data_IF_409881547059
#
_entry.id   IF_409881547059
#
_cell.length_a   1.000
_cell.length_b   1.000
_cell.length_c   1.000
_cell.angle_alpha   90.00
_cell.angle_beta   90.00
_cell.angle_gamma   90.00
#
_symmetry.space_group_name_H-M   'P 1'
#
loop_
_entity.id
_entity.type
_entity.pdbx_description
1 polymer ?
#
# COMPACT_ATOMS: atom_id res chain seq x y z
N UNK A 1 13.57 31.26 19.12
CA UNK A 1 14.45 30.11 19.73
C UNK A 1 15.92 30.02 20.13
N UNK A 2 16.47 29.23 21.19
CA UNK A 2 18.07 29.26 21.44
C UNK A 2 18.72 28.46 20.44
N UNK A 3 19.73 28.75 20.21
CA UNK A 3 20.28 28.14 19.16
C UNK A 3 20.60 26.86 19.91
N UNK A 4 20.76 25.33 18.76
CA UNK A 4 20.44 24.13 19.53
C UNK A 4 21.71 23.27 18.29
N UNK A 5 22.00 22.43 18.50
CA UNK A 5 23.05 21.42 17.99
C UNK A 5 22.56 20.27 17.84
N UNK A 6 23.40 18.95 16.93
CA UNK A 6 22.87 17.46 17.40
C UNK A 6 24.08 16.65 17.31
N UNK A 7 23.93 16.13 18.39
CA UNK A 7 25.03 14.91 18.42
C UNK A 7 24.31 13.80 19.17
N UNK A 8 25.58 12.93 18.77
CA UNK A 8 25.07 11.32 19.26
C UNK A 8 25.64 11.44 20.28
N UNK A 9 24.39 11.05 21.47
CA UNK A 9 24.16 10.94 23.06
C UNK A 9 24.13 9.10 23.37
N UNK A 10 24.77 8.55 24.48
CA UNK A 10 23.96 7.56 24.79
C UNK A 10 23.14 7.27 26.13
N UNK A 11 21.87 7.04 25.55
CA UNK A 11 21.28 7.24 27.15
C UNK A 11 20.45 5.28 27.60
N UNK A 12 20.39 4.90 28.36
CA UNK A 12 19.99 3.89 28.69
C UNK A 12 18.45 3.93 29.33
N UNK A 13 18.03 2.81 28.49
CA UNK A 13 16.23 2.50 28.49
C UNK A 13 16.53 0.97 28.89
N UNK A 14 15.27 0.90 30.23
CA UNK A 14 14.92 0.28 30.96
C UNK A 14 13.46 -0.44 30.26
N UNK A 15 13.20 -1.47 29.54
CA UNK A 15 12.28 -2.34 29.13
C UNK A 15 12.17 -3.98 29.76
N UNK A 16 11.02 -3.91 30.74
CA UNK A 16 10.76 -5.30 31.11
C UNK A 16 11.69 -5.75 32.40
N UNK A 17 12.56 -4.59 32.69
CA UNK A 17 13.26 -4.76 33.58
C UNK A 17 15.00 -5.09 33.12
N UNK A 18 14.96 -4.71 31.99
CA UNK A 18 16.45 -5.01 31.45
C UNK A 18 16.94 -3.95 30.83
N UNK A 19 18.14 -3.27 30.61
CA UNK A 19 18.52 -1.86 30.67
C UNK A 19 19.63 -1.93 29.06
N UNK A 20 19.10 -0.79 28.47
CA UNK A 20 19.61 -0.86 27.26
C UNK A 20 20.12 0.06 26.61
N UNK A 21 21.56 0.08 26.75
CA UNK A 21 22.27 1.69 26.36
C UNK A 21 22.48 1.78 24.72
N UNK A 22 22.27 2.89 24.06
CA UNK A 22 21.46 2.61 22.79
C UNK A 22 22.46 4.48 22.43
N UNK A 23 23.11 4.47 21.58
CA UNK A 23 24.38 5.63 21.30
C UNK A 23 22.93 6.17 20.09
N UNK A 24 22.38 7.04 20.12
CA UNK A 24 21.64 7.48 19.36
C UNK A 24 21.83 9.66 19.27
N UNK A 25 21.43 10.09 17.86
CA UNK A 25 21.45 11.19 18.02
C UNK A 25 19.98 12.16 18.88
N UNK A 26 20.86 13.11 19.46
CA UNK A 26 20.02 13.73 20.50
C UNK A 26 20.60 15.10 20.46
N UNK A 27 19.53 16.41 20.69
CA UNK A 27 19.57 17.68 20.64
C UNK A 27 19.99 18.40 21.48
N UNK A 28 20.80 19.33 22.05
CA UNK A 28 21.92 19.85 22.76
C UNK A 28 21.64 21.45 22.67
N UNK A 29 21.25 22.32 23.48
CA UNK A 29 21.30 24.03 23.34
C UNK A 29 23.12 24.22 23.66
N UNK A 30 23.18 25.01 22.85
CA UNK A 30 24.34 25.51 22.23
C UNK A 30 25.40 26.41 23.41
N UNK A 31 24.17 26.57 24.85
CA UNK A 31 25.12 27.94 25.04
C UNK A 31 25.40 26.94 26.41
N UNK A 32 24.41 25.82 26.67
CA UNK A 32 24.62 25.09 28.15
C UNK A 32 25.06 24.14 27.94
N UNK A 33 25.19 23.18 26.82
CA UNK A 33 25.63 21.81 26.01
C UNK A 33 24.36 20.98 27.07
N UNK A 34 23.21 21.66 27.41
CA UNK A 34 22.29 20.25 27.77
C UNK A 34 21.83 19.66 26.85
N UNK A 35 21.09 18.63 27.10
CA UNK A 35 19.93 18.07 26.39
C UNK A 35 18.73 18.77 26.29
N UNK A 36 18.20 19.08 25.38
CA UNK A 36 17.02 19.56 24.80
C UNK A 36 15.64 18.99 24.14
N UNK A 37 14.72 18.54 24.45
CA UNK A 37 13.73 17.69 24.29
C UNK A 37 13.28 17.62 22.53
N UNK A 38 13.33 16.78 21.50
CA UNK A 38 13.03 16.54 20.88
C UNK A 38 11.77 14.90 20.16
N UNK A 39 11.37 15.17 20.36
CA UNK A 39 10.12 14.07 19.91
C UNK A 39 10.79 12.86 18.96
N UNK A 40 11.14 13.83 18.27
CA UNK A 40 11.79 12.71 16.89
C UNK A 40 12.80 11.94 17.09
N UNK A 41 13.26 12.54 17.83
CA UNK A 41 15.32 12.20 18.17
C UNK A 41 14.78 11.50 19.31
N UNK A 42 13.81 11.39 20.28
CA UNK A 42 13.43 10.79 21.25
C UNK A 42 13.37 9.74 21.16
N UNK A 43 12.13 9.59 20.09
CA UNK A 43 10.92 8.44 19.75
C UNK A 43 12.07 7.57 18.77
N UNK A 44 12.96 7.95 18.09
CA UNK A 44 14.16 7.45 17.48
C UNK A 44 14.99 6.45 17.94
N UNK A 45 15.00 7.15 19.45
CA UNK A 45 16.47 6.23 20.78
C UNK A 45 15.58 5.23 21.13
N UNK A 46 14.09 5.17 21.48
CA UNK A 46 13.23 4.64 22.02
C UNK A 46 13.41 3.26 21.50
N UNK A 47 12.96 3.51 19.78
CA UNK A 47 12.48 2.53 18.69
C UNK A 47 14.00 1.51 18.72
N UNK A 48 15.32 2.45 19.07
CA UNK A 48 16.45 1.56 19.09
C UNK A 48 16.78 0.80 19.82
N UNK A 49 16.44 1.13 21.24
CA UNK A 49 15.76 0.11 22.79
C UNK A 49 15.03 -0.91 22.72
N UNK A 50 14.08 -0.48 21.70
CA UNK A 50 12.97 -1.80 21.72
C UNK A 50 13.49 -2.72 20.77
N UNK A 51 14.05 -2.68 19.52
CA UNK A 51 14.96 -3.19 18.59
C UNK A 51 15.78 -3.86 19.42
N UNK A 52 16.79 -3.94 20.32
CA UNK A 52 17.41 -4.72 20.87
C UNK A 52 16.68 -5.31 21.97
N UNK A 53 15.74 -5.04 22.70
CA UNK A 53 15.07 -6.21 23.06
C UNK A 53 14.27 -7.15 22.52
N UNK A 54 13.33 -6.51 21.32
CA UNK A 54 13.05 -7.73 20.58
C UNK A 54 14.35 -9.04 19.65
N UNK A 55 15.52 -8.46 19.61
CA UNK A 55 16.49 -8.83 19.31
C UNK A 55 16.78 -10.25 20.19
N UNK A 56 17.45 -9.69 21.32
CA UNK A 56 17.92 -10.46 22.61
C UNK A 56 16.08 -11.50 23.05
N UNK A 57 15.24 -11.16 22.90
CA UNK A 57 14.31 -12.21 23.57
C UNK A 57 13.24 -12.80 21.94
N UNK A 58 13.80 -12.50 20.81
CA UNK A 58 13.56 -13.10 19.50
C UNK A 58 11.90 -13.08 19.79
N UNK A 59 11.64 -11.31 20.02
CA UNK A 59 10.34 -10.68 19.53
C UNK A 59 10.24 -10.55 17.93
N UNK A 60 8.86 -11.19 17.14
CA UNK A 60 8.65 -10.55 16.38
C UNK A 60 8.95 -8.72 15.91
N UNK A 61 9.07 -8.11 14.81
CA UNK A 61 9.32 -7.08 14.53
C UNK A 61 8.03 -6.86 14.13
N UNK A 62 7.22 -5.12 14.38
CA UNK A 62 6.37 -4.67 13.86
C UNK A 62 6.30 -4.76 12.06
N UNK A 63 7.40 -4.93 11.56
CA UNK A 63 7.36 -4.98 9.81
C UNK A 63 7.37 -6.89 9.47
N UNK A 64 7.81 -7.20 10.79
CA UNK A 64 7.94 -8.76 10.11
C UNK A 64 6.21 -9.26 9.82
N UNK A 65 5.58 -8.60 11.48
CA UNK A 65 4.14 -9.25 10.61
C UNK A 65 3.75 -8.06 9.73
N UNK A 66 3.56 -7.10 9.39
CA UNK A 66 3.16 -6.26 8.29
C UNK A 66 3.45 -7.08 6.37
N UNK A 67 4.56 -7.23 6.71
CA UNK A 67 4.90 -8.01 5.93
C UNK A 67 4.49 -9.72 5.17
N UNK A 68 4.47 -10.45 6.47
CA UNK A 68 3.67 -11.31 6.60
C UNK A 68 2.25 -11.54 6.06
N UNK A 69 1.38 -9.80 6.70
CA UNK A 69 0.28 -9.75 6.41
C UNK A 69 0.31 -9.38 4.48
N UNK A 70 1.03 -8.94 4.19
CA UNK A 70 1.14 -8.44 2.75
C UNK A 70 1.47 -9.21 1.79
N UNK A 71 2.38 -10.46 2.23
CA UNK A 71 2.68 -11.70 1.83
C UNK A 71 1.06 -12.53 1.31
N UNK A 72 0.21 -12.89 2.24
CA UNK A 72 -0.63 -13.36 2.57
C UNK A 72 -1.93 -12.45 1.97
N UNK A 73 -2.10 -11.72 1.85
CA UNK A 73 -3.12 -11.11 1.77
C UNK A 73 -4.09 -10.16 2.59
N UNK A 74 -3.89 -10.17 3.50
CA UNK A 74 -4.32 -10.46 5.02
C UNK A 74 -4.45 -8.62 5.56
N UNK A 75 -5.46 -8.36 5.93
CA UNK A 75 -6.15 -7.10 6.73
C UNK A 75 -5.76 -7.35 8.10
N UNK A 76 -5.51 -6.54 9.09
CA UNK A 76 -5.09 -6.74 10.91
C UNK A 76 -6.99 -7.62 11.19
N UNK A 77 -7.87 -7.24 10.28
CA UNK A 77 -9.09 -7.96 10.87
C UNK A 77 -8.97 -9.41 10.20
N UNK A 78 -8.69 -9.37 8.87
CA UNK A 78 -8.24 -10.57 9.03
C UNK A 78 -7.45 -11.31 9.62
N UNK A 79 -6.48 -11.18 10.15
CA UNK A 79 -5.70 -11.80 10.81
C UNK A 79 -5.87 -11.75 12.20
N UNK A 80 -6.58 -10.33 12.70
CA UNK A 80 -7.18 -10.97 14.17
C UNK A 80 -8.47 -12.23 14.05
N UNK A 81 -8.96 -12.35 12.97
CA UNK A 81 -10.21 -12.96 12.45
C UNK A 81 -9.23 -14.73 12.91
N UNK A 82 -8.57 -14.73 12.09
CA UNK A 82 -7.36 -16.23 11.69
C UNK A 82 -6.99 -16.71 13.46
N UNK A 83 -6.86 -15.72 13.80
CA UNK A 83 -6.23 -15.95 15.22
C UNK A 83 -7.18 -15.72 16.62
N UNK A 84 -8.23 -15.78 16.32
CA UNK A 84 -9.41 -15.23 17.63
C UNK A 84 -8.79 -14.32 18.29
N UNK A 85 -8.06 -13.06 18.09
CA UNK A 85 -7.90 -12.26 18.59
C UNK A 85 -8.36 -10.74 17.90
N UNK A 86 -8.61 -9.72 18.86
CA UNK A 86 -9.12 -8.22 18.75
C UNK A 86 -8.56 -7.61 17.61
N UNK A 87 -8.91 -7.08 16.58
CA UNK A 87 -8.30 -6.43 16.08
C UNK A 87 -6.95 -5.24 16.11
N UNK A 88 -7.43 -4.64 17.58
CA UNK A 88 -6.80 -3.35 18.43
C UNK A 88 -5.90 -4.47 18.94
N UNK A 89 -5.74 -5.74 19.13
CA UNK A 89 -3.96 -6.66 19.30
C UNK A 89 -3.33 -6.32 18.59
N UNK A 90 -3.53 -7.06 17.27
CA UNK A 90 -3.07 -6.75 15.77
C UNK A 90 -2.44 -5.36 15.67
N UNK A 91 -3.34 -4.30 15.82
CA UNK A 91 -2.85 -2.66 15.18
C UNK A 91 -1.43 -2.60 16.75
N UNK A 92 -1.92 -3.06 17.89
CA UNK A 92 -0.69 -2.50 18.66
C UNK A 92 0.90 -2.91 18.51
N UNK A 93 0.18 -4.26 18.32
CA UNK A 93 2.18 -5.24 17.68
C UNK A 93 2.41 -4.36 16.42
N UNK A 94 1.92 -3.96 15.67
CA UNK A 94 2.23 -3.57 14.16
C UNK A 94 2.63 -2.02 14.38
N UNK A 95 2.19 -1.46 15.67
CA UNK A 95 3.01 0.57 16.11
C UNK A 95 4.34 -0.13 16.72
N UNK A 96 4.33 -1.52 17.22
CA UNK A 96 5.44 -1.43 18.29
C UNK A 96 5.12 -2.13 19.45
N UNK A 97 4.08 -2.53 20.17
CA UNK A 97 4.03 -3.28 21.35
C UNK A 97 4.17 -4.69 21.00
N UNK A 98 4.73 -4.80 22.15
CA UNK A 98 5.61 -5.84 22.12
C UNK A 98 4.17 -7.33 22.82
N UNK A 99 4.20 -8.08 21.65
CA UNK A 99 3.76 -9.15 21.99
C UNK A 99 3.38 -9.82 23.39
N UNK A 100 2.71 -10.68 23.58
CA UNK A 100 3.15 -11.74 24.95
C UNK A 100 3.78 -13.46 24.19
N UNK A 101 4.25 -13.67 25.05
CA UNK A 101 4.96 -15.31 24.53
C UNK A 101 4.23 -15.98 23.68
N UNK A 102 3.05 -15.83 24.29
CA UNK A 102 2.50 -17.03 23.90
C UNK A 102 2.25 -16.39 22.09
N UNK A 103 1.35 -15.40 22.08
CA UNK A 103 1.03 -14.59 20.94
C UNK A 103 2.38 -14.26 19.92
N UNK A 104 3.44 -14.20 20.01
CA UNK A 104 4.72 -14.47 19.48
C UNK A 104 5.26 -15.64 19.29
N UNK A 105 4.69 -16.65 19.55
CA UNK A 105 5.07 -18.14 19.26
C UNK A 105 3.99 -18.02 18.34
N UNK A 106 2.81 -18.03 18.55
CA UNK A 106 1.88 -18.34 17.21
C UNK A 106 2.36 -17.52 15.97
N UNK A 107 2.60 -16.44 16.52
CA UNK A 107 2.85 -15.42 14.95
C UNK A 107 3.91 -15.96 14.23
N UNK A 108 5.50 -16.14 14.62
CA UNK A 108 6.25 -16.84 14.48
C UNK A 108 6.07 -18.46 14.00
N UNK A 109 5.10 -19.33 14.34
CA UNK A 109 5.04 -20.86 13.66
C UNK A 109 4.45 -20.42 12.54
N UNK A 110 3.05 -19.76 12.54
CA UNK A 110 2.72 -18.71 10.82
C UNK A 110 3.49 -18.33 10.22
N UNK A 111 4.25 -17.56 10.39
CA UNK A 111 5.42 -16.96 9.63
C UNK A 111 6.47 -17.95 9.01
N UNK A 112 6.98 -19.25 10.28
CA UNK A 112 7.73 -20.05 9.47
C UNK A 112 7.35 -21.16 8.80
N UNK A 113 5.89 -21.45 8.63
CA UNK A 113 5.65 -22.79 7.80
C UNK A 113 4.19 -22.54 7.21
N UNK A 114 4.10 -22.61 6.12
CA UNK A 114 1.72 -22.44 5.66
C UNK A 114 1.42 -23.32 5.85
N UNK A 115 1.71 -24.71 6.54
CA UNK A 115 0.83 -25.63 6.81
C UNK A 115 0.21 -25.38 7.80
N UNK A 116 1.09 -24.03 9.04
CA UNK A 116 0.04 -23.61 10.09
C UNK A 116 -1.17 -23.12 9.33
N UNK A 117 -0.47 -22.01 8.89
CA UNK A 117 -1.50 -21.12 7.93
C UNK A 117 -2.87 -22.16 7.77
N UNK A 118 -2.59 -23.50 7.19
CA UNK A 118 -3.57 -24.35 6.55
C UNK A 118 -4.02 -24.67 7.93
N UNK A 119 -3.63 -25.32 8.62
CA UNK A 119 -4.25 -26.15 10.20
C UNK A 119 -5.19 -24.58 10.61
N UNK A 120 -4.68 -23.66 10.99
CA UNK A 120 -6.05 -22.48 11.63
C UNK A 120 -6.91 -22.18 10.59
N UNK A 121 -6.30 -22.39 8.91
CA UNK A 121 -7.85 -22.07 8.08
C UNK A 121 -8.62 -23.25 8.01
N UNK A 122 -8.25 -24.23 8.46
CA UNK A 122 -9.01 -25.46 8.25
C UNK A 122 -10.39 -25.85 9.43
N UNK A 123 -9.26 -25.36 10.79
CA UNK A 123 -9.91 -26.26 11.91
C UNK A 123 -11.06 -25.48 12.56
N UNK A 124 -11.36 -24.11 12.03
CA UNK A 124 -12.74 -23.17 12.17
C UNK A 124 -13.55 -23.56 10.83
N UNK A 125 -13.76 -24.40 10.45
CA UNK A 125 -14.87 -25.02 8.90
C UNK A 125 -15.73 -24.25 9.05
N UNK A 126 -16.64 -23.90 10.07
CA UNK A 126 -18.02 -22.86 10.09
C UNK A 126 -18.10 -21.25 10.13
N UNK A 127 -16.37 -20.59 11.00
CA UNK A 127 -16.64 -19.64 11.69
C UNK A 127 -15.96 -18.49 10.93
N UNK A 128 -15.04 -19.19 10.11
CA UNK A 128 -14.10 -17.67 9.67
C UNK A 128 -14.56 -17.24 7.97
N UNK A 129 -14.76 -16.55 7.86
CA UNK A 129 -15.65 -15.50 6.57
C UNK A 129 -15.07 -16.02 5.37
N UNK A 130 -16.16 -16.30 4.63
CA UNK A 130 -15.76 -16.45 3.05
C UNK A 130 -14.80 -15.96 2.10
N UNK A 131 -14.79 -14.79 2.50
CA UNK A 131 -13.63 -13.87 2.20
C UNK A 131 -12.27 -14.18 2.53
N UNK A 132 -11.28 -14.33 3.90
CA UNK A 132 -10.50 -14.71 4.47
C UNK A 132 -10.74 -16.15 3.87
N UNK A 133 -10.99 -16.93 4.20
CA UNK A 133 -10.31 -18.11 3.83
C UNK A 133 -9.98 -18.53 2.19
N UNK A 134 -10.87 -17.71 1.36
CA UNK A 134 -10.41 -17.62 0.08
C UNK A 134 -8.90 -16.27 -0.20
N UNK A 135 -8.93 -15.58 0.43
CA UNK A 135 -7.22 -15.28 0.74
C UNK A 135 -5.90 -16.27 0.93
N UNK A 136 -6.89 -17.32 2.17
CA UNK A 136 -5.38 -18.19 2.91
C UNK A 136 -5.34 -18.92 1.66
N UNK A 137 -6.84 -19.34 1.13
CA UNK A 137 -6.44 -20.42 -0.19
C UNK A 137 -5.86 -20.25 -1.55
N UNK A 138 -5.83 -18.83 -2.02
CA UNK A 138 -5.36 -18.28 -3.04
C UNK A 138 -3.63 -18.15 -2.92
N UNK A 139 -2.94 -17.91 -1.02
CA UNK A 139 -2.00 -17.49 -0.82
C UNK A 139 -1.23 -19.23 -0.97
N UNK A 140 -2.08 -19.67 -0.59
CA UNK A 140 -1.37 -21.35 -0.45
C UNK A 140 -1.25 -21.95 -1.87
N UNK A 141 -2.38 -21.83 -2.51
CA UNK A 141 -2.49 -22.41 -4.31
C UNK A 141 -1.58 -21.44 -5.25
N UNK A 142 -0.64 -20.27 -4.76
CA UNK A 142 -0.24 -19.18 -5.72
C UNK A 142 -1.27 -18.74 -6.44
N UNK A 143 -2.41 -18.85 -6.31
CA UNK A 143 -3.51 -18.41 -7.06
C UNK A 143 -3.58 -16.75 -6.80
N UNK A 144 -4.52 -15.63 -7.42
CA UNK A 144 -4.92 -14.04 -7.63
C UNK A 144 -5.60 -14.24 -5.90
N UNK A 145 -5.96 -13.28 -5.34
CA UNK A 145 -6.01 -12.95 -4.12
C UNK A 145 -7.91 -12.73 -4.99
N UNK A 146 -9.33 -13.49 -4.26
CA UNK A 146 -10.33 -13.43 -5.13
C UNK A 146 -10.50 -12.16 -4.09
N UNK A 147 -10.92 -11.19 -4.83
CA UNK A 147 -12.09 -10.52 -4.65
C UNK A 147 -13.26 -10.40 -4.16
N UNK A 148 -13.59 -9.91 -3.31
CA UNK A 148 -15.22 -10.04 -2.64
C UNK A 148 -16.33 -9.86 -3.30
N UNK A 149 -16.74 -10.98 -4.12
CA UNK A 149 -17.72 -10.97 -5.29
C UNK A 149 -19.07 -10.47 -4.72
N UNK A 150 -19.67 -9.37 -5.14
CA UNK A 150 -21.17 -8.84 -4.85
C UNK A 150 -21.72 -9.18 -6.26
N UNK A 151 -22.98 -9.88 -6.50
CA UNK A 151 -23.78 -10.42 -7.86
C UNK A 151 -24.41 -8.62 -8.39
N UNK A 152 -24.27 -7.41 -7.23
CA UNK A 152 -24.63 -6.35 -7.40
C UNK A 152 -23.49 -5.44 -7.72
N UNK A 153 -23.50 -4.75 -9.18
CA UNK A 153 -22.42 -3.82 -9.06
C UNK A 153 -22.56 -2.25 -8.21
N UNK A 154 -20.86 -2.14 -7.33
CA UNK A 154 -21.11 -1.38 -6.41
C UNK A 154 -20.76 0.71 -6.60
N UNK A 155 -21.19 1.12 -6.36
CA UNK A 155 -20.77 2.10 -6.71
C UNK A 155 -19.38 2.51 -6.19
N UNK A 156 -18.28 3.48 -7.08
CA UNK A 156 -17.13 3.70 -6.59
C UNK A 156 -17.01 4.50 -5.48
N UNK A 157 -15.96 3.03 -4.63
CA UNK A 157 -15.77 4.38 -3.21
C UNK A 157 -14.83 5.56 -3.59
N UNK A 158 -14.01 5.74 -4.69
CA UNK A 158 -13.18 7.16 -4.98
C UNK A 158 -13.65 7.69 -6.44
N UNK A 159 -13.24 8.77 -6.27
CA UNK A 159 -12.46 9.57 -7.75
C UNK A 159 -11.82 9.34 -8.44
N UNK A 160 -11.57 9.50 -9.96
CA UNK A 160 -10.72 9.27 -10.10
C UNK A 160 -8.90 10.43 -10.22
N UNK A 161 -9.76 11.60 -9.56
CA UNK A 161 -8.96 12.53 -9.22
C UNK A 161 -7.72 11.89 -7.65
N UNK A 162 -8.91 11.64 -7.04
CA UNK A 162 -8.36 10.84 -5.59
C UNK A 162 -7.70 9.85 -6.03
N UNK A 163 -7.49 8.73 -7.05
CA UNK A 163 -6.76 7.91 -7.01
C UNK A 163 -5.51 8.56 -7.52
N UNK A 164 -5.46 9.33 -8.88
CA UNK A 164 -4.18 9.91 -9.23
C UNK A 164 -3.84 10.73 -8.08
N UNK A 165 -4.31 11.11 -6.82
CA UNK A 165 -3.66 12.24 -6.27
C UNK A 165 -2.70 11.20 -5.12
N UNK A 166 -3.23 10.04 -5.26
CA UNK A 166 -2.35 8.84 -4.60
C UNK A 166 -1.20 8.34 -4.97
N UNK A 167 -1.30 8.39 -6.27
CA UNK A 167 -0.06 8.07 -7.22
C UNK A 167 0.96 9.26 -7.07
N UNK A 168 0.57 10.99 -7.30
CA UNK A 168 1.15 11.47 -6.94
C UNK A 168 1.99 12.11 -5.64
N UNK A 169 1.41 11.29 -4.25
CA UNK A 169 2.11 11.49 -3.18
C UNK A 169 2.97 10.20 -3.19
N UNK A 170 2.52 9.10 -3.70
CA UNK A 170 3.75 8.21 -3.55
C UNK A 170 5.34 8.72 -4.67
N UNK A 171 4.89 8.83 -5.59
CA UNK A 171 6.22 9.24 -6.53
C UNK A 171 6.78 10.32 -5.71
N UNK A 172 6.29 11.44 -4.73
CA UNK A 172 6.70 12.55 -4.39
C UNK A 172 7.52 12.12 -3.35
N UNK A 173 7.20 10.96 -2.16
CA UNK A 173 7.96 10.33 -1.59
C UNK A 173 9.10 9.25 -1.99
N UNK A 174 9.10 8.61 -3.45
CA UNK A 174 9.75 8.65 -3.92
C UNK A 174 10.58 8.91 -4.23
N UNK A 175 10.81 10.12 -4.83
CA UNK A 175 11.76 11.22 -5.28
C UNK A 175 12.71 11.77 -4.17
N UNK A 176 11.80 11.81 -2.77
CA UNK A 176 12.49 12.24 -1.80
C UNK A 176 13.62 10.99 -1.30
N UNK A 177 13.35 10.09 -1.44
CA UNK A 177 13.98 8.64 -1.46
C UNK A 177 15.28 8.53 -2.42
N UNK A 178 14.50 8.57 -3.57
CA UNK A 178 15.81 8.66 -4.79
C UNK A 178 16.23 9.67 -5.92
N UNK A 179 16.99 10.52 -5.80
CA UNK A 179 16.63 11.42 -7.21
C UNK A 179 16.81 11.44 -8.46
N UNK A 180 16.98 9.90 -8.84
CA UNK A 180 16.62 9.13 -10.26
C UNK A 180 15.16 9.36 -10.59
N UNK A 181 14.23 9.08 -9.47
CA UNK A 181 13.12 8.40 -9.78
C UNK A 181 12.41 9.76 -10.84
N UNK A 182 11.40 9.50 -11.83
CA UNK A 182 11.04 10.12 -13.14
C UNK A 182 9.91 10.59 -12.20
N UNK A 183 9.50 12.25 -12.22
CA UNK A 183 8.86 12.60 -12.00
C UNK A 183 7.47 12.24 -12.60
N UNK A 184 6.95 11.53 -11.66
CA UNK A 184 4.82 11.50 -11.90
C UNK A 184 4.37 12.77 -13.22
N UNK A 185 4.14 11.86 -14.81
CA UNK A 185 3.23 12.52 -16.25
C UNK A 185 1.97 12.62 -15.99
N UNK A 186 1.32 13.43 -16.26
CA UNK A 186 0.06 13.30 -16.52
C UNK A 186 -0.34 11.82 -17.24
N UNK A 187 0.74 11.34 -18.67
CA UNK A 187 0.04 10.32 -19.52
C UNK A 187 0.34 9.25 -18.67
N UNK A 188 1.67 9.12 -17.68
CA UNK A 188 2.03 8.02 -16.79
C UNK A 188 0.27 7.76 -16.18
N UNK A 189 -0.11 8.49 -15.12
CA UNK A 189 -0.81 8.42 -14.27
C UNK A 189 -2.46 8.03 -15.12
N UNK A 190 -2.34 8.16 -16.24
CA UNK A 190 -3.05 7.95 -17.23
C UNK A 190 -3.54 6.45 -17.58
N UNK A 191 -2.56 6.01 -17.45
CA UNK A 191 -2.34 4.75 -17.90
C UNK A 191 -2.34 3.86 -16.65
N UNK A 192 -1.70 3.79 -15.46
CA UNK A 192 -2.13 3.46 -14.46
C UNK A 192 -3.20 3.11 -13.69
N UNK A 193 -4.23 4.18 -13.81
CA UNK A 193 -5.50 4.44 -13.68
C UNK A 193 -5.95 3.72 -14.80
N UNK A 194 -6.12 3.38 -15.94
CA UNK A 194 -6.55 2.77 -16.79
C UNK A 194 -6.56 0.72 -16.48
N UNK A 195 -5.11 0.71 -16.41
CA UNK A 195 -4.90 -0.72 -15.60
C UNK A 195 -5.99 -0.95 -14.23
N UNK A 196 -5.51 -0.20 -13.45
CA UNK A 196 -5.96 -0.05 -12.16
C UNK A 196 -7.52 -0.45 -12.07
N UNK A 197 -8.61 0.02 -13.43
CA UNK A 197 -9.63 0.47 -13.13
C UNK A 197 -10.00 -1.03 -14.58
N UNK A 198 -9.52 -1.26 -15.09
CA UNK A 198 -9.19 -2.73 -15.61
C UNK A 198 -9.17 -4.35 -14.90
N UNK A 199 -8.56 -3.80 -14.08
CA UNK A 199 -7.92 -5.13 -13.14
C UNK A 199 -9.15 -4.93 -12.17
N UNK A 200 -9.49 -4.07 -11.51
CA UNK A 200 -10.31 -3.64 -10.56
C UNK A 200 -12.23 -4.33 -10.77
N UNK A 201 -12.60 -4.18 -12.03
CA UNK A 201 -13.80 -4.32 -13.07
C UNK A 201 -13.43 -5.47 -13.33
N UNK A 202 -12.59 -6.07 -13.80
CA UNK A 202 -12.01 -7.76 -13.79
C UNK A 202 -12.66 -8.69 -12.89
N UNK A 203 -11.85 -8.10 -11.89
CA UNK A 203 -12.22 -9.05 -10.30
C UNK A 203 -13.14 -8.57 -9.64
N UNK A 204 -14.26 -7.47 -9.43
CA UNK A 204 -15.18 -7.20 -8.93
C UNK A 204 -16.71 -6.95 -9.28
N UNK A 205 -16.32 -6.69 -10.77
CA UNK A 205 -17.15 -6.59 -11.68
C UNK A 205 -17.83 -5.13 -11.41
N UNK A 206 -16.80 -4.18 -10.56
CA UNK A 206 -17.69 -2.66 -10.24
C UNK A 206 -16.49 -1.78 -11.30
N UNK A 207 -16.99 -1.01 -11.32
CA UNK A 207 -16.10 0.32 -11.72
C UNK A 207 -15.54 0.92 -10.70
N UNK A 208 -13.90 0.97 -10.96
CA UNK A 208 -13.16 1.61 -9.73
C UNK A 208 -13.60 2.98 -9.89
N UNK A 209 -13.73 3.86 -10.85
CA UNK A 209 -14.36 5.36 -10.70
C UNK A 209 -15.94 5.90 -12.16
N UNK A 210 -16.25 6.82 -11.71
CA UNK A 210 -16.78 6.99 -13.02
C UNK A 210 -16.70 7.83 -14.27
N UNK A 211 -15.52 8.22 -14.05
CA UNK A 211 -15.07 9.41 -14.73
C UNK A 211 -14.88 8.63 -16.18
N UNK A 212 -15.41 9.03 -17.44
CA UNK A 212 -14.99 8.10 -18.75
C UNK A 212 -13.42 8.18 -19.11
N UNK A 213 -13.33 7.20 -19.90
CA UNK A 213 -11.61 6.33 -20.77
C UNK A 213 -12.24 6.99 -21.67
N UNK A 214 -11.68 7.97 -22.66
CA UNK A 214 -11.57 8.37 -23.96
C UNK A 214 -10.38 7.41 -24.64
N UNK A 215 -10.66 6.95 -25.74
CA UNK A 215 -9.93 6.12 -26.80
C UNK A 215 -9.59 7.86 -28.14
N UNK A 216 -8.27 8.40 -26.57
CA UNK A 216 -7.82 9.76 -27.23
C UNK A 216 -6.35 8.74 -28.18
N UNK A 217 -5.60 10.07 -29.35
CA UNK A 217 -4.33 8.97 -29.99
C UNK A 217 -3.52 8.96 -29.13
N UNK A 218 -2.92 8.78 -27.89
CA UNK A 218 -1.99 8.21 -27.27
C UNK A 218 -2.35 7.63 -25.98
N UNK A 219 -3.65 6.88 -26.24
CA UNK A 219 -3.84 5.96 -25.38
C UNK A 219 -5.44 6.17 -24.67
N UNK A 220 -5.99 5.48 -23.62
CA UNK A 220 -6.86 5.60 -22.82
C UNK A 220 -6.53 6.85 -22.38
N UNK A 221 -7.70 8.03 -21.67
CA UNK A 221 -7.28 8.64 -21.06
C UNK A 221 -8.90 9.24 -20.38
N UNK A 222 -8.54 9.01 -18.61
CA UNK A 222 -9.27 9.25 -17.82
C UNK A 222 -9.88 10.89 -17.62
N UNK A 223 -10.97 11.60 -18.26
CA UNK A 223 -11.01 12.35 -18.67
C UNK A 223 -11.25 13.72 -17.32
N UNK A 224 -11.51 12.99 -16.57
CA UNK A 224 -11.56 14.25 -14.96
C UNK A 224 -9.70 14.41 -14.52
N UNK A 225 -8.95 13.13 -14.80
CA UNK A 225 -7.82 13.46 -14.45
C UNK A 225 -6.83 13.77 -15.85
N UNK A 226 -7.48 14.36 -16.93
CA UNK A 226 -6.83 15.21 -17.79
C UNK A 226 -7.01 16.41 -17.88
N UNK A 227 -8.53 16.31 -17.70
CA UNK A 227 -8.90 18.01 -17.37
C UNK A 227 -8.22 18.88 -16.31
N UNK A 228 -7.59 17.88 -15.19
CA UNK A 228 -7.20 18.61 -14.02
C UNK A 228 -5.79 19.08 -14.46
N UNK A 229 -5.31 18.57 -15.12
CA UNK A 229 -3.86 17.92 -15.27
C UNK A 229 -3.28 18.72 -16.95
N UNK A 230 -3.84 19.14 -17.79
CA UNK A 230 -3.77 19.06 -19.06
C UNK A 230 -2.34 19.83 -19.58
N UNK A 231 -1.71 19.94 -20.34
CA UNK A 231 -0.55 20.44 -20.76
C UNK A 231 0.27 20.09 -19.70
N UNK A 232 0.20 19.68 -19.17
CA UNK A 232 1.18 19.85 -17.74
C UNK A 232 2.31 18.43 -17.89
N UNK A 233 3.63 18.47 -17.73
CA UNK A 233 4.34 17.65 -18.02
C UNK A 233 4.88 16.92 -17.13
N UNK A 234 4.94 17.15 -15.74
CA UNK A 234 5.09 17.00 -14.30
C UNK A 234 3.87 17.48 -13.59
N UNK A 235 3.50 16.04 -12.84
CA UNK A 235 2.19 17.15 -12.18
C UNK A 235 2.47 16.52 -9.62
N UNK A 236 4.22 16.87 -9.60
CA UNK A 236 4.37 16.19 -8.41
C UNK A 236 4.69 17.60 -7.55
N UNK A 237 6.43 17.97 -8.48
CA UNK A 237 7.39 18.77 -7.42
C UNK A 237 6.99 20.12 -7.27
N UNK A 238 5.52 20.96 -7.32
CA UNK A 238 5.50 22.05 -7.15
C UNK A 238 3.63 22.29 -7.11
N UNK A 239 3.21 20.90 -6.65
CA UNK A 239 1.35 21.05 -7.33
C UNK A 239 1.03 19.88 -6.14
N UNK A 240 1.45 19.75 -5.66
CA UNK A 240 0.96 18.96 -4.04
C UNK A 240 0.48 20.07 -3.07
N UNK A 241 -0.53 19.85 -3.16
CA UNK A 241 -2.06 20.88 -2.22
C UNK A 241 -1.90 19.63 -0.89
N UNK A 242 -2.55 20.60 0.19
CA UNK A 242 -3.21 19.54 1.24
C UNK A 242 -4.37 18.87 1.24
N UNK A 243 -4.80 18.97 -0.29
CA UNK A 243 -6.05 17.71 -0.90
C UNK A 243 -5.38 16.88 -1.21
N UNK A 244 -4.06 16.90 -2.14
CA UNK A 244 -3.74 15.28 -2.34
C UNK A 244 -3.15 14.66 -1.28
N UNK A 245 -2.69 14.87 -0.52
CA UNK A 245 -2.19 14.43 1.08
C UNK A 245 -3.41 13.96 1.45
N UNK A 246 -4.51 14.73 1.56
CA UNK A 246 -5.47 14.03 2.55
C UNK A 246 -6.89 12.95 1.44
N UNK A 247 -6.64 13.11 0.26
CA UNK A 247 -6.71 11.63 -0.64
C UNK A 247 -6.11 11.34 -0.57
N UNK A 248 -4.29 11.05 -0.42
CA UNK A 248 -3.35 9.92 0.02
C UNK A 248 -3.99 9.37 0.94
N UNK A 249 -4.42 9.75 2.10
CA UNK A 249 -4.95 9.07 3.42
C UNK A 249 -5.90 8.46 3.40
N UNK A 250 -6.87 9.26 2.61
CA UNK A 250 -8.31 8.23 2.39
C UNK A 250 -8.30 7.08 1.49
N UNK A 251 -7.50 7.21 0.13
CA UNK A 251 -7.41 5.89 -0.44
C UNK A 251 -6.30 5.57 0.10
N UNK A 252 -5.33 5.19 1.01
CA UNK A 252 -4.34 4.14 1.49
C UNK A 252 -5.31 3.57 3.16
N UNK A 253 -5.88 4.32 3.35
CA UNK A 253 -7.05 3.65 4.02
C UNK A 253 -8.36 2.71 4.18
N UNK A 254 -8.03 2.17 2.66
CA UNK A 254 -9.05 1.23 1.82
C UNK A 254 -7.76 0.10 1.68
N UNK A 255 -7.75 -0.82 2.37
CA UNK A 255 -6.74 -1.74 2.11
C UNK A 255 -6.93 -2.40 0.47
N UNK A 256 -8.09 -2.60 -0.03
CA UNK A 256 -8.43 -3.61 -1.05
C UNK A 256 -7.72 -2.53 -2.11
N UNK A 257 -8.49 -1.02 -2.05
CA UNK A 257 -7.68 -0.40 -3.29
C UNK A 257 -6.43 -0.07 -3.53
N UNK A 258 -5.96 0.57 -2.01
CA UNK A 258 -4.53 0.42 -1.55
C UNK A 258 -3.71 -0.57 -2.59
N UNK A 259 -3.68 -1.60 -2.02
CA UNK A 259 -3.57 -2.96 -2.47
C UNK A 259 -3.38 -3.27 -4.12
N UNK A 260 -4.13 -3.08 -4.68
CA UNK A 260 -4.52 -2.86 -6.12
C UNK A 260 -3.76 -1.71 -6.73
N UNK A 261 -3.69 -0.76 -5.82
CA UNK A 261 -2.79 0.20 -6.78
C UNK A 261 -1.69 0.00 -6.57
N UNK A 262 -1.12 0.03 -5.49
CA UNK A 262 0.83 -0.61 -5.63
C UNK A 262 0.68 -2.02 -6.16
N UNK A 263 0.10 -2.45 -6.74
CA UNK A 263 0.04 -3.86 -7.49
C UNK A 263 0.80 -3.31 -8.69
N UNK A 264 -0.06 -2.17 -9.08
CA UNK A 264 -0.42 -1.90 -10.01
C UNK A 264 1.39 -1.01 -10.49
N UNK A 265 1.61 0.16 -9.29
CA UNK A 265 2.85 0.72 -9.26
C UNK A 265 4.28 -0.54 -9.54
N UNK A 266 4.23 -1.43 -8.82
CA UNK A 266 5.00 -2.84 -8.88
C UNK A 266 5.38 -3.47 -10.69
N UNK A 267 4.09 -3.13 -10.78
CA UNK A 267 4.01 -4.14 -12.43
C UNK A 267 4.39 -2.69 -13.54
N UNK A 268 4.06 -1.50 -13.09
CA UNK A 268 3.85 -0.31 -14.48
C UNK A 268 4.94 0.50 -13.99
N UNK A 269 4.71 0.87 -12.79
CA UNK A 269 5.43 1.93 -11.60
C UNK A 269 7.41 2.24 -13.16
N UNK A 270 7.96 1.53 -12.91
CA UNK A 270 9.26 1.55 -13.33
C UNK A 270 9.05 1.61 -15.19
N UNK A 271 8.12 1.65 -15.94
CA UNK A 271 7.59 1.82 -17.00
C UNK A 271 7.89 3.25 -17.55
N UNK A 272 7.94 3.42 -18.79
CA UNK A 272 7.87 4.85 -19.20
C UNK A 272 6.29 4.96 -19.64
N UNK A 273 5.70 5.98 -19.49
CA UNK A 273 4.66 6.77 -20.53
C UNK A 273 4.58 6.41 -21.59
N UNK A 274 5.65 6.15 -22.06
CA UNK A 274 5.60 5.67 -23.72
C UNK A 274 5.17 4.14 -24.01
N UNK A 275 5.83 3.67 -22.83
CA UNK A 275 5.97 1.74 -22.70
C UNK A 275 4.49 1.28 -22.98
N UNK A 276 3.83 2.45 -21.73
CA UNK A 276 2.50 2.01 -21.25
C UNK A 276 1.19 2.22 -22.45
N UNK A 277 1.56 3.46 -22.99
CA UNK A 277 0.72 3.76 -24.18
C UNK A 277 1.06 2.66 -24.85
N UNK A 278 2.21 2.01 -25.36
CA UNK A 278 2.21 1.01 -26.36
C UNK A 278 1.45 -0.27 -25.84
N UNK A 279 1.44 -0.87 -24.76
CA UNK A 279 0.70 -1.56 -24.04
C UNK A 279 -0.90 -1.59 -24.67
N UNK A 280 -1.51 0.00 -24.57
CA UNK A 280 -2.79 0.00 -24.49
C UNK A 280 -3.50 0.25 -25.74
N UNK A 281 -2.08 0.45 -26.86
CA UNK A 281 -2.29 0.37 -28.13
C UNK A 281 -2.54 -1.12 -29.18
N UNK A 282 -2.11 -2.33 -28.23
CA UNK A 282 -2.19 -3.57 -28.91
C UNK A 282 -3.33 -3.93 -29.60
N UNK A 283 -3.11 -4.28 -30.63
CA UNK A 283 -4.35 -4.81 -31.49
C UNK A 283 -5.67 -5.62 -31.19
N UNK A 284 -6.55 -5.23 -31.19
CA UNK A 284 -7.74 -6.04 -30.21
C UNK A 284 -7.72 -5.61 -28.88
N UNK A 285 -7.22 -4.89 -28.03
CA UNK A 285 -7.22 -3.88 -26.63
C UNK A 285 -8.41 -3.23 -27.10
N UNK A 286 -8.96 -2.60 -25.84
CA UNK A 286 -10.01 -1.92 -25.67
C UNK A 286 -9.97 -0.21 -26.60
N UNK A 287 -8.81 0.07 -26.45
CA UNK A 287 -8.87 1.55 -27.48
C UNK A 287 -8.33 1.47 -28.49
N UNK A 288 -7.79 -0.21 -29.26
CA UNK A 288 -7.55 -0.13 -30.70
C UNK A 288 -9.10 -0.60 -31.43
N UNK A 289 -9.98 -1.23 -30.53
CA UNK A 289 -11.69 -1.00 -31.47
C UNK A 289 -12.30 -0.40 -31.14
N UNK A 290 -11.72 0.82 -30.30
CA UNK A 290 -13.05 2.27 -29.95
C UNK A 290 -12.74 3.08 -31.16
N UNK A 291 -13.45 3.59 -31.38
CA UNK A 291 -13.81 4.72 -32.67
C UNK A 291 -13.09 6.41 -31.48
N UNK A 292 -12.12 6.52 -32.48
CA UNK A 292 -11.19 7.83 -31.66
C UNK A 292 -12.37 8.53 -31.09
N UNK A 293 -11.92 9.15 -29.96
CA UNK A 293 -12.72 10.35 -29.21
C UNK A 293 -13.65 10.00 -28.48
N UNK A 294 -14.26 8.71 -28.70
CA UNK A 294 -15.40 7.95 -28.17
C UNK A 294 -14.93 7.41 -26.51
N UNK A 295 -16.14 7.83 -25.60
CA UNK A 295 -16.25 6.71 -24.64
C UNK A 295 -15.56 5.08 -24.53
N UNK A 296 -14.74 4.20 -23.91
CA UNK A 296 -14.36 2.92 -24.32
C UNK A 296 -15.51 2.48 -23.06
N UNK A 297 -16.43 1.81 -23.58
CA UNK A 297 -17.16 0.33 -22.87
C UNK A 297 -16.13 0.09 -21.59
N UNK A 298 -17.05 -0.08 -19.95
CA UNK A 298 -16.30 -0.65 -19.21
C UNK A 298 -16.44 -2.24 -19.49
N UNK A 299 -17.50 -2.81 -20.12
CA UNK A 299 -17.44 -4.55 -20.40
C UNK A 299 -16.68 -4.51 -21.03
N UNK A 300 -16.07 -3.68 -21.91
CA UNK A 300 -15.20 -4.22 -23.14
C UNK A 300 -13.67 -3.95 -22.86
N UNK A 301 -13.30 -3.23 -21.55
CA UNK A 301 -11.83 -3.02 -20.71
C UNK A 301 -12.14 -4.39 -19.83
N UNK A 302 -13.33 -4.64 -18.77
CA UNK A 302 -13.13 -6.13 -18.06
C UNK A 302 -13.37 -6.93 -18.62
N UNK A 303 -13.81 -7.30 -19.68
CA UNK A 303 -13.98 -8.29 -20.45
C UNK A 303 -12.26 -8.55 -20.97
N UNK A 304 -11.58 -7.68 -21.42
CA UNK A 304 -10.01 -7.66 -22.25
C UNK A 304 -9.47 -7.84 -20.73
N UNK A 305 -9.18 -7.19 -19.46
CA UNK A 305 -8.60 -7.84 -18.60
C UNK A 305 -8.84 -9.10 -18.12
N UNK A 306 -10.07 -9.61 -17.93
CA UNK A 306 -10.44 -10.83 -17.41
C UNK A 306 -10.01 -11.90 -18.93
N UNK A 307 -9.84 -11.58 -19.57
CA UNK A 307 -9.17 -13.04 -20.60
C UNK A 307 -7.36 -13.12 -20.84
N UNK A 308 -6.73 -11.77 -20.44
CA UNK A 308 -5.20 -11.52 -19.96
C UNK A 308 -4.50 -12.28 -18.35
N UNK A 309 -5.61 -13.44 -17.92
CA UNK A 309 -5.01 -13.99 -16.75
C UNK A 309 -3.43 -14.45 -17.29
N UNK A 310 -2.46 -12.92 -17.04
CA UNK A 310 -1.17 -13.72 -16.63
C UNK A 310 -1.33 -14.32 -15.50
N UNK A 311 -1.08 -15.55 -15.56
CA UNK A 311 -0.18 -16.75 -14.63
C UNK A 311 0.95 -16.43 -14.25
#
# INVERSE_FOLDING_TARGET
MAATYIKNHTNTFTIRGHDYQVNAPARFDTQTNHLVADAELDDAAIELANQQYRSEFHFISPNDLKDFRTKVGLTQRDLAELLDWSPNTVALYETGAFPTRANNKVLKALMADDHVLTVFANEDGETLSVGLHQKICAYLTGSPIPIEYSPTPQPPKFTALQLANWYRVQNYFDAQRDPNVEELSQMKVLKLLYFAFGRHLALSHSPLFNSPIIAMPYGPVVLEVHQKFNGQRGIVDNQLDDNAFTDYSLVQADPEIAQLLISIQNDYGNQTAASLSRITHQKGSPWSVTSAEKPIAPDLIGTTFSQHKEC
#
